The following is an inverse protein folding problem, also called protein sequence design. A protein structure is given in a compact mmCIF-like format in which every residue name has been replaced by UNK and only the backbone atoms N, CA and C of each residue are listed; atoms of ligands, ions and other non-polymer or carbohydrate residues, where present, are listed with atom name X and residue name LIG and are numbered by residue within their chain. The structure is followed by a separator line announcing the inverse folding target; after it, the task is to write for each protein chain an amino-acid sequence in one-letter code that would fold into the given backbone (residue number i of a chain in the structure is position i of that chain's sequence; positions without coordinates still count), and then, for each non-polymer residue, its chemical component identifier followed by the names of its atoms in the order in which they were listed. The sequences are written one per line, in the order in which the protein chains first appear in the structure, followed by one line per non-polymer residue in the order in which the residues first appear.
data_IF_759756296713
#
_entry.id   IF_759756296713
#
_cell.length_a   1.000
_cell.length_b   1.000
_cell.length_c   1.000
_cell.angle_alpha   90.00
_cell.angle_beta   90.00
_cell.angle_gamma   90.00
#
_symmetry.space_group_name_H-M   'P 1'
#
loop_
_entity.id
_entity.type
_entity.pdbx_description
1 polymer ?
#
# COMPACT_ATOMS: atom_id res chain seq x y z
N UNK A 1 11.48 11.10 28.73
CA UNK A 1 10.47 10.08 28.76
C UNK A 1 10.94 8.72 27.56
N UNK A 2 11.14 7.95 27.69
CA UNK A 2 11.33 6.81 26.50
C UNK A 2 10.63 6.89 25.32
N UNK A 3 11.20 7.40 24.00
CA UNK A 3 11.32 7.74 22.73
C UNK A 3 10.63 6.31 22.31
N UNK A 4 9.41 6.02 22.30
CA UNK A 4 8.79 4.95 21.75
C UNK A 4 8.63 5.36 20.06
N UNK A 5 9.52 4.51 19.53
CA UNK A 5 8.88 4.52 17.79
C UNK A 5 8.29 3.72 17.59
N UNK A 6 7.37 4.52 17.27
CA UNK A 6 6.11 4.12 16.46
C UNK A 6 6.02 3.68 15.30
N UNK A 7 5.88 2.42 14.55
CA UNK A 7 6.07 2.06 13.23
C UNK A 7 4.93 1.40 12.32
N UNK A 8 4.21 1.93 11.27
CA UNK A 8 3.40 1.10 10.64
C UNK A 8 3.87 -0.58 11.10
N UNK A 9 2.56 -0.97 10.63
CA UNK A 9 3.10 -2.43 11.45
C UNK A 9 2.90 -2.78 12.35
N UNK A 10 3.16 -2.24 13.72
CA UNK A 10 3.49 -2.23 14.88
C UNK A 10 2.27 -2.66 15.54
N UNK A 11 2.24 -3.55 16.64
CA UNK A 11 0.99 -3.76 17.72
C UNK A 11 0.91 -3.69 18.64
N UNK A 12 0.16 -2.88 19.41
CA UNK A 12 -0.01 -2.14 20.70
C UNK A 12 -1.48 -2.63 21.60
N UNK A 13 -1.10 -2.86 22.76
CA UNK A 13 -2.73 -2.60 22.97
C UNK A 13 -3.05 -1.08 23.54
N UNK A 14 -4.13 -0.74 23.07
CA UNK A 14 -4.95 0.77 23.62
C UNK A 14 -6.09 0.71 24.06
N UNK A 15 -6.39 1.62 24.46
CA UNK A 15 -7.53 2.36 25.49
C UNK A 15 -8.35 2.54 24.00
N UNK A 16 -9.47 2.40 23.39
CA UNK A 16 -9.90 2.68 22.78
C UNK A 16 -11.55 3.49 23.39
N UNK A 17 -11.06 3.78 24.77
CA UNK A 17 -12.65 4.18 25.36
C UNK A 17 -13.50 3.54 25.99
N UNK A 18 -14.55 3.73 26.79
CA UNK A 18 -15.96 3.15 27.40
C UNK A 18 -16.98 3.30 26.33
N UNK A 19 -17.63 2.18 25.63
CA UNK A 19 -19.17 2.13 25.24
C UNK A 19 -20.18 3.01 26.09
N UNK A 20 -20.53 3.86 25.45
CA UNK A 20 -21.36 5.06 26.61
C UNK A 20 -23.02 3.89 26.47
N UNK A 21 -23.61 4.39 27.71
CA UNK A 21 -24.43 3.49 28.23
C UNK A 21 -25.62 3.67 27.34
N UNK A 22 -26.64 2.76 27.23
CA UNK A 22 -27.78 3.08 26.55
C UNK A 22 -27.85 3.37 24.90
N UNK A 23 -26.68 3.20 24.52
CA UNK A 23 -26.06 3.66 22.74
C UNK A 23 -26.48 2.31 22.25
N UNK A 24 -27.17 1.87 21.09
CA UNK A 24 -26.43 1.16 20.06
C UNK A 24 -25.41 1.72 19.08
N UNK A 25 -24.04 1.28 19.33
CA UNK A 25 -22.70 1.40 18.85
C UNK A 25 -21.86 0.08 18.20
N UNK A 26 -21.88 0.44 17.05
CA UNK A 26 -21.27 -1.09 16.20
C UNK A 26 -18.74 -0.43 16.64
N UNK A 27 -18.64 0.38 16.97
CA UNK A 27 -17.78 1.07 17.13
C UNK A 27 -16.88 0.51 18.07
N UNK A 28 -15.29 -0.02 18.05
CA UNK A 28 -14.96 -0.57 19.03
C UNK A 28 -14.28 0.03 20.36
N UNK A 29 -14.66 -0.68 21.34
CA UNK A 29 -14.12 -0.12 22.54
C UNK A 29 -12.85 -1.07 23.89
N UNK A 30 -12.86 -0.68 24.63
CA UNK A 30 -12.00 -0.70 25.67
C UNK A 30 -10.80 -1.48 25.39
N UNK A 31 -10.08 -1.70 26.46
CA UNK A 31 -8.28 -1.92 26.12
C UNK A 31 -8.64 -3.32 25.23
N UNK A 32 -7.69 -3.00 24.14
CA UNK A 32 -7.72 -4.07 23.03
C UNK A 32 -6.39 -4.03 21.98
N UNK A 33 -5.49 -4.93 21.67
CA UNK A 33 -4.65 -4.84 20.73
C UNK A 33 -5.28 -3.74 19.53
N UNK A 34 -4.37 -3.07 18.87
CA UNK A 34 -4.37 -2.19 17.60
C UNK A 34 -3.47 -2.37 16.84
N UNK A 35 -3.45 -2.40 15.73
CA UNK A 35 -2.63 -2.21 14.92
C UNK A 35 -2.13 -0.16 14.28
N UNK A 36 -0.55 -0.22 14.29
CA UNK A 36 -0.07 1.25 13.61
C UNK A 36 -0.37 1.19 12.05
N UNK A 37 -1.34 1.91 11.58
CA UNK A 37 -1.29 2.02 9.95
C UNK A 37 -0.89 3.15 9.35
N UNK A 38 -0.45 4.41 10.27
CA UNK A 38 -0.01 5.26 9.70
C UNK A 38 0.97 5.33 9.05
N UNK A 39 1.41 6.16 8.77
CA UNK A 39 3.09 6.17 7.51
C UNK A 39 4.28 6.90 8.77
N UNK A 40 5.24 6.07 8.45
CA UNK A 40 6.11 6.32 10.05
C UNK A 40 6.78 7.78 9.96
N UNK A 41 6.82 8.84 8.80
CA UNK A 41 6.92 10.31 9.23
C UNK A 41 6.17 10.75 9.96
N UNK A 42 4.31 10.71 9.87
CA UNK A 42 3.62 11.11 10.93
C UNK A 42 3.83 10.34 11.87
N UNK A 43 4.27 8.90 12.20
CA UNK A 43 4.53 8.43 13.69
C UNK A 43 5.80 9.34 14.34
N UNK A 44 6.81 9.39 13.54
CA UNK A 44 7.58 10.23 14.28
C UNK A 44 7.54 11.47 14.68
N UNK A 45 6.87 12.27 13.85
CA UNK A 45 6.19 13.91 14.21
C UNK A 45 5.21 14.69 14.75
N UNK A 46 4.23 13.37 14.82
CA UNK A 46 2.68 13.82 14.81
C UNK A 46 2.74 13.23 16.52
N UNK A 47 1.56 14.05 17.41
CA UNK A 47 1.20 13.91 18.84
C UNK A 47 0.48 12.08 18.34
N UNK A 48 0.22 11.83 17.34
CA UNK A 48 -1.23 11.15 17.41
C UNK A 48 -0.88 9.79 16.37
N UNK A 49 -1.26 8.77 16.35
CA UNK A 49 -1.07 7.96 15.37
C UNK A 49 -2.89 7.23 14.86
N UNK A 50 -2.75 6.53 13.55
CA UNK A 50 -3.99 5.85 13.00
C UNK A 50 -3.80 4.86 13.69
N UNK A 51 -4.70 4.17 14.08
CA UNK A 51 -4.66 2.68 13.93
C UNK A 51 -5.99 1.76 13.40
N UNK A 52 -6.22 0.20 13.23
CA UNK A 52 -6.91 -0.08 12.63
C UNK A 52 -7.57 -1.40 14.65
N UNK A 53 -8.68 -1.47 14.93
CA UNK A 53 -8.56 -2.43 15.59
C UNK A 53 -8.63 -3.97 15.51
N UNK A 54 -8.26 -4.76 16.81
CA UNK A 54 -8.08 -6.13 16.76
C UNK A 54 -8.99 -6.85 17.52
N UNK A 55 -10.04 -7.40 16.86
CA UNK A 55 -10.81 -8.58 18.02
C UNK A 55 -10.30 -9.65 17.71
N UNK A 56 -10.42 -10.83 18.55
CA UNK A 56 -10.38 -12.04 18.81
C UNK A 56 -11.77 -12.69 18.43
N UNK A 57 -12.54 -11.84 18.13
CA UNK A 57 -14.19 -12.85 17.70
C UNK A 57 -14.11 -12.99 16.24
N UNK A 58 -13.37 -14.23 16.26
CA UNK A 58 -13.23 -14.61 14.60
C UNK A 58 -14.16 -15.12 14.12
N UNK A 59 -15.42 -15.18 14.59
CA UNK A 59 -16.49 -16.07 13.98
C UNK A 59 -17.54 -15.47 13.67
N UNK A 60 -17.01 -13.68 13.08
CA UNK A 60 -17.69 -12.82 12.30
C UNK A 60 -17.96 -12.88 10.82
N UNK A 61 -19.08 -12.31 10.01
CA UNK A 61 -19.17 -12.34 8.62
C UNK A 61 -18.09 -12.14 8.14
N UNK A 62 -17.16 -12.81 6.98
CA UNK A 62 -15.49 -12.44 6.35
C UNK A 62 -15.88 -11.42 5.67
N UNK A 63 -15.69 -9.94 6.04
CA UNK A 63 -15.48 -9.29 5.42
C UNK A 63 -14.19 -8.81 4.44
N UNK A 64 -14.53 -8.31 3.07
CA UNK A 64 -13.10 -7.78 2.78
C UNK A 64 -12.45 -6.83 3.74
N UNK A 65 -12.49 -6.40 4.50
CA UNK A 65 -11.76 -5.47 5.29
C UNK A 65 -11.43 -6.39 6.31
N UNK A 66 -11.80 -7.65 6.45
CA UNK A 66 -10.48 -8.29 7.78
C UNK A 66 -9.54 -8.41 6.93
N UNK A 67 -8.31 -8.85 8.19
CA UNK A 67 -6.97 -9.10 7.65
C UNK A 67 -6.80 -10.33 8.94
N UNK A 68 -6.61 -11.60 9.16
CA UNK A 68 -6.65 -12.38 9.72
C UNK A 68 -4.73 -12.54 10.07
N UNK A 69 -4.32 -12.55 11.37
CA UNK A 69 -2.89 -12.43 11.56
C UNK A 69 -2.56 -13.57 12.00
N UNK A 70 -1.11 -14.06 11.90
CA UNK A 70 -0.47 -14.88 12.07
C UNK A 70 0.09 -14.74 13.40
N UNK A 71 -1.23 -14.98 14.66
CA UNK A 71 -1.23 -14.38 16.14
C UNK A 71 -0.03 -15.06 17.37
N UNK A 72 0.43 -16.00 16.64
CA UNK A 72 1.31 -16.53 17.43
C UNK A 72 2.89 -15.91 17.41
N UNK A 73 3.24 -15.56 15.79
CA UNK A 73 4.70 -14.95 16.03
C UNK A 73 4.52 -13.24 16.22
N UNK A 74 3.22 -12.62 16.58
CA UNK A 74 3.23 -11.16 16.97
C UNK A 74 2.84 -11.15 18.57
N UNK A 75 3.15 -12.09 18.99
CA UNK A 75 2.91 -12.20 20.85
C UNK A 75 1.21 -11.82 21.13
N UNK A 76 0.50 -12.27 20.50
CA UNK A 76 -0.93 -12.10 20.60
C UNK A 76 -1.37 -13.74 21.23
N UNK A 77 -2.60 -13.48 22.36
CA UNK A 77 -2.80 -14.86 23.01
C UNK A 77 -3.81 -16.09 22.67
N UNK A 78 -4.57 -15.32 21.16
CA UNK A 78 -5.53 -16.18 20.18
C UNK A 78 -5.51 -15.46 18.82
N UNK A 79 -6.09 -16.49 18.10
CA UNK A 79 -6.53 -16.15 16.67
C UNK A 79 -7.24 -14.63 16.87
N UNK A 80 -6.93 -13.70 16.00
CA UNK A 80 -7.14 -12.53 15.83
C UNK A 80 -7.01 -12.11 14.54
N UNK A 81 -8.24 -11.30 14.03
CA UNK A 81 -8.39 -10.36 13.05
C UNK A 81 -8.31 -8.60 13.32
N UNK A 82 -7.78 -7.95 12.15
CA UNK A 82 -7.38 -6.75 11.91
C UNK A 82 -8.83 -6.59 11.31
N UNK A 83 -9.72 -5.56 11.74
CA UNK A 83 -11.06 -4.72 11.29
C UNK A 83 -10.71 -3.30 10.86
N UNK A 84 -10.65 -3.02 9.33
CA UNK A 84 -10.03 -2.32 8.63
C UNK A 84 -10.94 -1.20 8.59
N UNK A 85 -12.90 -1.49 8.65
CA UNK A 85 -13.66 -0.68 9.21
C UNK A 85 -14.03 -0.27 10.16
N UNK A 86 -12.85 -0.55 11.27
CA UNK A 86 -13.11 0.08 12.92
C UNK A 86 -11.18 0.87 12.59
N UNK A 87 -11.11 1.77 11.80
CA UNK A 87 -9.87 2.61 12.15
C UNK A 87 -10.17 4.37 12.73
N UNK A 88 -9.13 4.39 13.65
CA UNK A 88 -8.99 5.35 14.77
C UNK A 88 -7.89 6.48 14.56
N UNK A 89 -7.77 7.75 14.99
CA UNK A 89 -6.81 8.30 15.35
C UNK A 89 -6.74 8.41 16.71
N UNK A 90 -5.60 8.10 17.01
CA UNK A 90 -5.50 7.81 18.63
C UNK A 90 -4.66 8.77 19.01
N UNK A 91 -4.13 9.61 20.25
CA UNK A 91 -3.21 10.19 21.02
C UNK A 91 -1.96 9.30 21.30
N UNK A 92 -0.69 9.07 21.22
CA UNK A 92 -0.06 8.62 21.51
C UNK A 92 0.35 7.90 23.26
N UNK A 93 -0.43 8.94 24.04
CA UNK A 93 -0.56 7.98 25.10
C UNK A 93 -1.49 7.41 25.39
N UNK A 94 -2.67 6.78 24.45
CA UNK A 94 -3.79 6.12 24.82
C UNK A 94 -3.06 4.97 24.75
N UNK A 95 -2.00 4.64 23.56
CA UNK A 95 -0.95 3.25 23.53
C UNK A 95 -0.16 3.31 24.95
N UNK A 96 -0.41 2.08 24.99
CA UNK A 96 0.00 0.79 26.46
C UNK A 96 1.38 -0.22 26.02
N UNK A 97 1.21 -0.69 26.15
CA UNK A 97 2.55 -2.02 26.23
C UNK A 97 2.78 -2.69 23.99
N UNK A 98 4.05 -2.80 23.96
CA UNK A 98 4.34 -2.95 22.34
C UNK A 98 3.86 -4.79 22.28
N UNK A 99 3.22 -5.46 21.66
CA UNK A 99 2.44 -6.50 21.39
C UNK A 99 3.64 -7.22 20.98
N UNK A 100 3.82 -6.75 19.49
CA UNK A 100 4.61 -7.19 18.68
C UNK A 100 4.94 -6.27 17.35
N UNK A 101 4.74 -7.35 16.21
CA UNK A 101 5.04 -6.28 14.73
C UNK A 101 4.87 -7.28 13.85
N UNK A 102 4.02 -6.66 12.78
CA UNK A 102 3.47 -8.09 11.69
C UNK A 102 4.66 -7.92 10.51
N UNK A 103 4.56 -8.92 10.05
CA UNK A 103 5.16 -9.10 9.03
C UNK A 103 4.92 -8.71 7.57
N UNK A 104 6.14 -7.71 6.54
CA UNK A 104 5.90 -7.09 5.37
C UNK A 104 5.04 -7.35 4.77
N UNK A 105 4.41 -8.59 4.51
CA UNK A 105 3.27 -9.78 3.99
C UNK A 105 1.85 -9.20 4.47
N UNK A 106 2.08 -9.16 5.61
CA UNK A 106 0.51 -9.08 6.21
C UNK A 106 0.75 -7.45 6.29
N UNK A 107 1.07 -6.61 6.19
CA UNK A 107 1.24 -4.69 5.95
C UNK A 107 0.41 -4.68 4.68
N UNK A 108 0.63 -5.50 3.82
CA UNK A 108 0.71 -5.33 1.96
C UNK A 108 -1.29 -5.83 1.97
N UNK A 109 -1.23 -7.18 2.94
CA UNK A 109 -2.73 -7.27 3.25
C UNK A 109 -3.89 -6.12 3.55
N UNK A 110 -3.10 -5.65 5.01
CA UNK A 110 -3.86 -4.58 5.47
C UNK A 110 -3.77 -3.37 4.46
N UNK A 111 -3.34 -3.17 3.37
CA UNK A 111 -3.58 -2.00 2.88
C UNK A 111 -4.16 -1.99 1.66
N UNK A 112 -4.33 -3.34 0.82
CA UNK A 112 -5.48 -3.98 0.18
C UNK A 112 -6.48 -3.83 0.66
N UNK A 113 -6.77 -4.52 2.28
CA UNK A 113 -8.02 -4.10 3.05
C UNK A 113 -8.45 -2.47 3.12
N UNK A 114 -7.62 -1.97 3.83
CA UNK A 114 -7.96 -0.59 3.90
C UNK A 114 -8.19 0.24 2.75
N UNK A 115 -7.43 -0.11 1.40
CA UNK A 115 -8.34 0.89 -0.04
C UNK A 115 -9.85 0.34 -0.09
N UNK A 116 -10.15 -1.46 0.33
CA UNK A 116 -11.21 -1.96 0.28
C UNK A 116 -12.23 -0.97 1.18
N UNK A 117 -12.19 -0.50 2.26
CA UNK A 117 -12.55 0.07 3.61
C UNK A 117 -12.89 1.34 2.77
N UNK A 118 -11.99 2.14 2.24
CA UNK A 118 -12.10 3.34 2.30
C UNK A 118 -12.40 4.17 0.73
N UNK A 119 -12.72 2.96 0.10
CA UNK A 119 -13.02 3.10 -1.88
C UNK A 119 -12.08 3.84 -2.34
N UNK A 120 -10.71 3.26 -1.67
CA UNK A 120 -9.54 4.53 -2.63
C UNK A 120 -8.76 3.64 -4.03
N UNK A 121 -9.49 2.06 -3.88
CA UNK A 121 -9.29 1.15 -5.54
C UNK A 121 -9.25 1.37 -7.08
N UNK A 122 -10.11 2.46 -6.78
CA UNK A 122 -10.61 3.03 -8.24
C UNK A 122 -9.24 4.58 -8.75
N UNK A 123 -8.47 4.78 -7.33
CA UNK A 123 -7.71 5.80 -7.48
C UNK A 123 -5.94 5.00 -7.52
N UNK A 124 -6.30 4.15 -7.02
CA UNK A 124 -5.31 3.01 -7.10
C UNK A 124 -4.83 2.55 -8.88
N UNK A 125 -5.80 2.16 -9.46
CA UNK A 125 -5.71 1.43 -10.37
C UNK A 125 -5.44 2.29 -11.13
N UNK A 126 -6.31 3.40 -11.50
CA UNK A 126 -5.82 4.98 -12.44
C UNK A 126 -4.18 5.16 -12.51
N UNK A 127 -3.81 5.11 -10.54
CA UNK A 127 -2.47 5.18 -11.00
C UNK A 127 -1.67 4.49 -11.92
N UNK A 128 -1.64 3.31 -11.82
CA UNK A 128 -1.09 2.06 -12.33
C UNK A 128 -1.66 2.37 -13.49
N UNK A 129 -2.47 2.34 -14.18
CA UNK A 129 -2.58 2.47 -15.37
C UNK A 129 -2.38 3.89 -16.04
N UNK A 130 -2.07 4.48 -15.25
CA UNK A 130 -0.88 5.64 -15.98
C UNK A 130 0.23 5.34 -16.52
N UNK A 131 0.97 4.73 -15.28
CA UNK A 131 2.10 4.54 -15.51
C UNK A 131 2.21 3.78 -16.20
N UNK A 132 1.72 2.25 -17.02
CA UNK A 132 1.50 1.26 -17.34
C UNK A 132 1.79 1.90 -18.99
N UNK A 133 0.74 2.59 -18.99
CA UNK A 133 0.64 3.48 -20.57
C UNK A 133 1.45 4.11 -20.52
N UNK A 134 2.54 4.63 -19.99
CA UNK A 134 3.56 5.58 -20.02
C UNK A 134 5.15 4.18 -20.48
N UNK A 135 5.24 3.86 -19.65
CA UNK A 135 5.96 2.07 -20.24
C UNK A 135 5.43 1.87 -21.76
N UNK A 136 4.42 1.52 -21.68
CA UNK A 136 4.29 0.64 -23.40
C UNK A 136 4.42 1.63 -23.93
N UNK A 137 4.31 3.23 -24.12
CA UNK A 137 5.17 3.75 -24.95
C UNK A 137 6.70 4.05 -25.33
N UNK A 138 7.58 4.01 -23.79
CA UNK A 138 8.79 3.53 -23.73
C UNK A 138 9.20 2.67 -24.69
N UNK A 139 8.39 1.34 -24.42
CA UNK A 139 9.20 -0.08 -24.65
C UNK A 139 8.51 0.06 -26.38
N UNK A 140 6.87 0.05 -26.88
CA UNK A 140 6.97 0.72 -28.05
C UNK A 140 8.24 1.45 -29.20
N UNK A 141 8.74 2.77 -28.01
CA UNK A 141 9.79 3.72 -28.94
C UNK A 141 11.13 2.83 -29.26
N UNK A 142 11.14 1.89 -28.38
CA UNK A 142 12.72 1.03 -27.63
C UNK A 142 12.68 -0.45 -28.89
N UNK A 143 11.08 -0.59 -29.21
CA UNK A 143 11.27 -1.53 -30.57
C UNK A 143 11.43 -0.64 -31.98
N UNK A 144 10.78 0.00 -31.90
CA UNK A 144 11.26 0.63 -33.09
C UNK A 144 12.42 1.27 -33.25
N UNK A 145 13.02 1.70 -32.55
CA UNK A 145 14.29 1.94 -32.77
C UNK A 145 15.77 0.44 -33.14
N UNK A 146 14.82 -0.55 -32.57
CA UNK A 146 15.78 -2.18 -32.76
C UNK A 146 15.26 -2.30 -34.41
N UNK A 147 13.48 -2.54 -34.91
CA UNK A 147 13.53 -2.39 -36.42
C UNK A 147 13.88 -1.43 -36.82
N UNK A 148 14.33 -0.14 -36.84
CA UNK A 148 14.93 0.85 -37.55
C UNK A 148 16.83 0.49 -37.35
N UNK A 149 17.09 -0.15 -36.40
CA UNK A 149 18.64 -0.88 -36.82
C UNK A 149 18.69 -2.21 -37.65
N UNK A 150 17.74 -3.11 -37.80
CA UNK A 150 17.59 -4.55 -38.09
C UNK A 150 17.18 -3.81 -39.59
N UNK A 151 16.22 -3.31 -40.42
CA UNK A 151 16.04 -2.96 -41.57
C UNK A 151 17.10 -1.95 -42.24
N UNK A 152 17.90 -1.22 -41.45
CA UNK A 152 19.12 -0.08 -41.83
C UNK A 152 18.82 0.90 -43.31
N UNK A 153 17.37 0.58 -43.40
CA UNK A 153 16.37 1.65 -43.95
C UNK A 153 15.97 3.18 -43.54
N UNK A 154 16.50 3.60 -42.24
CA UNK A 154 16.10 4.69 -41.74
C UNK A 154 17.12 5.55 -41.40
N UNK A 155 16.40 6.97 -41.16
CA UNK A 155 17.68 8.03 -41.00
C UNK A 155 17.97 7.99 -40.09
N UNK A 156 19.27 8.95 -39.73
CA UNK A 156 19.79 9.22 -38.43
C UNK A 156 18.73 10.47 -37.47
N UNK A 157 18.10 11.08 -37.97
CA UNK A 157 16.93 12.10 -37.69
C UNK A 157 16.07 11.17 -37.13
N UNK A 158 15.21 10.24 -37.90
CA UNK A 158 13.92 9.17 -37.34
C UNK A 158 14.82 8.42 -35.83
N UNK A 159 16.37 8.17 -35.89
CA UNK A 159 16.32 7.52 -34.59
C UNK A 159 16.51 8.17 -33.45
N UNK A 160 17.25 9.67 -33.64
CA UNK A 160 17.32 10.84 -33.16
C UNK A 160 16.13 11.45 -32.21
N UNK A 161 14.68 11.44 -33.22
CA UNK A 161 13.28 11.36 -32.86
C UNK A 161 13.29 11.11 -31.86
N UNK A 162 13.38 9.23 -32.18
CA UNK A 162 13.00 8.25 -31.37
C UNK A 162 13.50 8.40 -30.18
N UNK A 163 14.89 8.67 -29.88
CA UNK A 163 15.71 8.33 -28.44
C UNK A 163 15.17 10.07 -27.99
N UNK A 164 14.65 10.89 -28.76
CA UNK A 164 14.54 12.50 -27.54
C UNK A 164 12.89 11.88 -27.36
N UNK A 165 11.54 11.34 -27.97
CA UNK A 165 10.69 10.62 -27.20
C UNK A 165 10.00 9.93 -26.72
N UNK A 166 11.37 9.05 -26.70
CA UNK A 166 11.37 8.16 -25.70
C UNK A 166 11.85 8.45 -24.29
N UNK A 167 12.78 9.51 -24.48
CA UNK A 167 13.66 10.32 -23.07
C UNK A 167 12.69 11.59 -22.18
N UNK A 168 11.65 12.26 -23.26
CA UNK A 168 10.53 12.87 -22.80
C UNK A 168 9.76 12.03 -21.94
N UNK A 169 9.10 10.79 -22.96
CA UNK A 169 8.12 10.08 -21.89
C UNK A 169 8.63 9.38 -20.66
N UNK A 170 9.88 9.05 -20.43
CA UNK A 170 10.98 8.32 -19.30
C UNK A 170 11.15 9.82 -18.50
N UNK A 171 11.16 10.31 -18.89
CA UNK A 171 11.07 11.81 -17.68
C UNK A 171 9.57 12.21 -16.78
N UNK A 172 8.88 12.01 -18.07
CA UNK A 172 7.37 12.23 -17.39
C UNK A 172 6.79 11.31 -16.66
N UNK A 173 7.71 9.94 -16.75
CA UNK A 173 6.83 8.81 -16.01
C UNK A 173 7.91 8.68 -14.90
N UNK A 174 8.82 9.14 -14.79
CA UNK A 174 9.93 9.65 -13.46
C UNK A 174 9.15 10.78 -12.66
N UNK A 175 8.75 11.57 -13.04
CA UNK A 175 8.24 12.94 -12.53
C UNK A 175 6.79 12.60 -11.97
N UNK A 176 6.15 11.76 -12.65
CA UNK A 176 4.95 11.06 -12.09
C UNK A 176 4.81 10.15 -11.12
N UNK A 177 5.74 9.39 -11.31
CA UNK A 177 6.30 8.40 -9.92
C UNK A 177 6.57 8.86 -8.61
N UNK A 178 7.50 9.73 -8.53
CA UNK A 178 8.10 10.56 -7.98
C UNK A 178 7.03 11.49 -7.18
N UNK A 179 6.33 12.03 -8.21
CA UNK A 179 4.79 13.03 -7.16
C UNK A 179 3.98 11.95 -6.42
N UNK A 180 4.40 10.66 -6.14
CA UNK A 180 3.19 9.97 -5.71
C UNK A 180 4.14 9.22 -4.97
N UNK A 181 5.53 9.52 -4.71
CA UNK A 181 6.61 8.26 -3.59
C UNK A 181 6.99 7.31 -4.22
N UNK A 182 6.44 7.06 -5.54
CA UNK A 182 6.95 5.90 -6.12
C UNK A 182 7.82 5.76 -6.74
N UNK A 183 9.00 4.45 -7.35
CA UNK A 183 9.83 4.65 -7.74
C UNK A 183 9.49 4.20 -9.31
N UNK A 184 9.99 4.69 -9.92
CA UNK A 184 9.51 3.89 -11.72
C UNK A 184 10.46 3.02 -11.98
N UNK A 185 11.53 2.71 -11.70
CA UNK A 185 12.51 1.64 -11.78
C UNK A 185 11.54 0.27 -11.45
N UNK A 186 11.23 0.16 -10.47
CA UNK A 186 10.39 -0.88 -10.00
C UNK A 186 9.45 -1.46 -11.16
N UNK A 187 8.64 -0.40 -11.62
CA UNK A 187 7.64 -0.72 -12.31
C UNK A 187 7.96 -1.25 -14.03
N UNK A 188 9.26 -0.54 -14.46
CA UNK A 188 10.05 -0.94 -15.41
C UNK A 188 10.52 -2.36 -15.16
N UNK A 189 10.81 -2.92 -14.17
CA UNK A 189 11.38 -4.40 -14.37
C UNK A 189 10.47 -5.07 -14.10
N UNK A 190 8.73 -4.46 -13.29
CA UNK A 190 7.59 -5.67 -13.20
C UNK A 190 6.99 -5.93 -14.28
N UNK A 191 6.51 -5.03 -15.27
CA UNK A 191 6.27 -5.19 -16.38
C UNK A 191 6.64 -5.65 -17.96
N UNK A 192 8.66 -6.44 -17.29
CA UNK A 192 9.03 -6.95 -18.24
C UNK A 192 8.78 -8.43 -17.78
N UNK A 193 8.47 -9.05 -16.79
CA UNK A 193 8.28 -9.74 -15.80
C UNK A 193 6.39 -9.97 -16.28
N UNK A 194 5.59 -9.77 -16.35
CA UNK A 194 4.09 -9.08 -16.80
C UNK A 194 4.15 -9.42 -18.16
N UNK A 195 4.32 -8.81 -19.32
CA UNK A 195 4.97 -9.18 -20.43
C UNK A 195 4.92 -10.67 -20.73
N UNK A 196 5.76 -11.15 -20.35
CA UNK A 196 6.52 -12.46 -20.33
C UNK A 196 5.52 -13.56 -19.75
N UNK A 197 4.89 -13.08 -19.42
CA UNK A 197 3.73 -14.28 -18.41
C UNK A 197 2.37 -14.27 -19.04
N UNK A 198 1.79 -13.10 -19.84
CA UNK A 198 0.48 -12.97 -20.61
C UNK A 198 -0.61 -11.68 -20.32
N UNK A 199 -0.65 -10.84 -21.63
CA UNK A 199 -1.74 -9.61 -21.38
C UNK A 199 -2.03 -8.97 -20.02
N UNK A 200 -2.10 -7.74 -20.37
CA UNK A 200 -2.02 -6.51 -19.42
C UNK A 200 -3.25 -6.43 -18.83
N UNK A 201 -4.35 -7.03 -19.63
CA UNK A 201 -5.53 -6.85 -18.68
C UNK A 201 -5.94 -7.65 -17.55
N UNK A 202 -5.29 -8.08 -17.25
CA UNK A 202 -5.76 -9.22 -15.97
C UNK A 202 -5.23 -8.76 -14.60
N UNK A 203 -4.38 -7.63 -14.28
CA UNK A 203 -3.88 -7.25 -13.35
C UNK A 203 -4.57 -5.74 -12.94
N UNK A 204 -6.10 -5.98 -12.65
CA UNK A 204 -7.33 -5.75 -11.58
C UNK A 204 -7.91 -6.44 -10.89
#
# INVERSE_FOLDING_TARGET
MMVNNFYRGDVFYADLGEKPKGVKDCEQYGVRPVIIIQNDIGNRYSPTVIVAAITSQTDKAKLPTHVALDWRYIGLKRESVVMLEQIRTLDKRKLKEKVGRISDNDVKKINTAALVSLQLQEIENKMYETIYKKIEKIKFKEEQYKFGLETGVVSNEYFDRLQKERGAIMKDLEEYCNSKGLNHMDFLKEYDKISAKHDVRKVC
#
